data_IF_944436687303
#
_entry.id   IF_944436687303
#
_cell.length_a   1.000
_cell.length_b   1.000
_cell.length_c   1.000
_cell.angle_alpha   90.00
_cell.angle_beta   90.00
_cell.angle_gamma   90.00
#
_symmetry.space_group_name_H-M   'P 1'
#
loop_
_entity.id
_entity.type
_entity.pdbx_description
1 polymer ?
#
# COMPACT_ATOMS: atom_id res chain seq x y z
N UNK A 1 -16.44 -17.66 -14.92
CA UNK A 1 -15.77 -16.42 -14.31
C UNK A 1 -14.66 -17.42 -13.62
N UNK A 2 -13.24 -17.50 -13.91
CA UNK A 2 -12.06 -17.19 -13.04
C UNK A 2 -12.24 -16.84 -11.42
N UNK A 3 -11.54 -17.18 -10.62
CA UNK A 3 -10.95 -16.27 -9.33
C UNK A 3 -10.18 -15.27 -9.96
N UNK A 4 -10.54 -14.08 -9.49
CA UNK A 4 -9.35 -12.68 -9.81
C UNK A 4 -8.93 -12.32 -8.49
N UNK A 5 -7.62 -11.90 -9.18
CA UNK A 5 -6.57 -11.44 -8.04
C UNK A 5 -6.02 -9.92 -8.52
N UNK A 6 -6.27 -9.12 -7.36
CA UNK A 6 -5.82 -7.56 -6.89
C UNK A 6 -4.71 -7.20 -6.35
N UNK A 7 -3.82 -6.25 -6.25
CA UNK A 7 -3.15 -6.06 -6.17
C UNK A 7 -2.76 -4.92 -5.56
N UNK A 8 -2.02 -3.81 -4.59
CA UNK A 8 -1.39 -3.28 -3.58
C UNK A 8 -0.39 -2.78 -3.23
N UNK A 9 0.41 -1.59 -3.44
CA UNK A 9 1.29 -1.60 -2.93
C UNK A 9 1.65 0.22 -2.62
N UNK A 10 1.99 0.31 -1.60
CA UNK A 10 2.10 1.03 -0.68
C UNK A 10 3.54 1.52 -0.49
N UNK A 11 4.03 3.33 -0.66
CA UNK A 11 4.58 3.57 -0.68
C UNK A 11 5.35 5.15 0.21
N UNK A 12 6.04 5.11 1.01
CA UNK A 12 6.38 6.70 1.57
C UNK A 12 7.30 7.67 0.21
N UNK A 13 6.65 8.81 0.37
CA UNK A 13 7.72 9.92 -0.60
C UNK A 13 8.30 10.33 0.40
N UNK A 14 9.50 10.21 -0.20
CA UNK A 14 10.95 11.06 0.12
C UNK A 14 11.33 12.25 -0.63
N UNK A 15 11.99 13.16 -0.38
CA UNK A 15 13.14 14.19 -0.66
C UNK A 15 14.37 14.11 -1.43
N UNK A 16 14.89 14.29 -1.90
CA UNK A 16 16.35 14.59 -2.64
C UNK A 16 17.52 13.77 -1.55
N UNK A 17 17.54 14.34 -0.23
CA UNK A 17 17.92 14.07 1.15
C UNK A 17 18.00 12.63 1.62
N UNK A 18 16.20 11.87 1.15
CA UNK A 18 15.97 10.63 1.85
C UNK A 18 15.33 11.32 3.06
N UNK A 19 14.39 12.37 3.37
CA UNK A 19 13.92 12.32 4.23
C UNK A 19 12.05 12.46 3.57
N UNK A 20 11.64 11.50 4.72
CA UNK A 20 9.95 11.59 4.25
C UNK A 20 9.35 12.74 4.10
N UNK A 21 8.31 12.81 3.22
CA UNK A 21 7.67 14.47 3.13
C UNK A 21 5.99 14.60 2.87
N UNK A 22 5.66 14.91 3.23
CA UNK A 22 3.96 14.96 3.35
C UNK A 22 3.46 15.45 2.20
N UNK A 23 3.97 15.17 0.78
CA UNK A 23 3.04 15.69 -0.49
C UNK A 23 2.37 14.81 -1.09
N UNK A 24 1.35 13.86 -0.26
CA UNK A 24 1.38 12.90 -1.10
C UNK A 24 0.20 13.33 -2.35
N UNK A 25 -0.46 14.75 -1.93
CA UNK A 25 -1.37 15.26 -2.28
C UNK A 25 -1.21 15.83 -4.17
N UNK A 26 0.23 16.27 -3.74
CA UNK A 26 0.65 16.45 -5.06
C UNK A 26 0.87 15.32 -6.22
N UNK A 27 1.28 14.34 -5.47
CA UNK A 27 1.36 13.28 -6.47
C UNK A 27 -0.10 12.83 -7.03
N UNK A 28 -0.95 12.83 -5.81
CA UNK A 28 -2.67 12.35 -6.25
C UNK A 28 -3.22 13.17 -7.40
N UNK A 29 -2.66 14.39 -7.15
CA UNK A 29 -3.40 15.58 -8.11
C UNK A 29 -2.63 15.90 -9.26
N UNK A 30 -1.63 15.23 -9.81
CA UNK A 30 -0.46 14.86 -10.91
C UNK A 30 -1.40 14.68 -12.07
N UNK A 31 -1.48 15.00 -13.01
CA UNK A 31 -1.54 14.58 -14.53
C UNK A 31 -1.54 13.67 -15.34
N UNK A 32 -0.73 12.51 -14.55
CA UNK A 32 -0.32 11.33 -15.20
C UNK A 32 -0.88 10.49 -14.04
N UNK A 33 -1.56 10.95 -12.48
CA UNK A 33 -2.87 10.03 -12.20
C UNK A 33 -3.68 9.22 -12.69
N UNK A 34 -3.94 7.94 -13.13
CA UNK A 34 -4.89 7.56 -14.04
C UNK A 34 -6.28 7.46 -13.53
N UNK A 35 -5.63 7.90 -11.79
CA UNK A 35 -6.63 7.25 -11.11
C UNK A 35 -6.42 6.00 -9.70
N UNK A 36 -5.19 5.20 -10.42
CA UNK A 36 -4.97 4.17 -9.77
C UNK A 36 -4.06 4.18 -8.53
N UNK A 37 -3.24 5.55 -8.38
CA UNK A 37 -2.62 5.88 -7.56
C UNK A 37 -3.79 7.02 -6.21
N UNK A 38 -3.54 6.28 -5.59
CA UNK A 38 -4.61 6.83 -4.23
C UNK A 38 -4.13 7.40 -3.08
N UNK A 39 -4.72 7.78 -2.66
CA UNK A 39 -4.27 8.35 -1.01
C UNK A 39 -4.57 7.12 0.04
N UNK A 40 -2.88 6.84 0.96
CA UNK A 40 -2.98 6.04 1.65
C UNK A 40 -3.33 6.33 3.25
N UNK A 41 -2.81 5.66 4.40
CA UNK A 41 -2.92 6.30 5.66
C UNK A 41 -2.20 7.36 6.55
N UNK A 42 -1.57 8.17 6.07
CA UNK A 42 -0.62 9.63 5.62
C UNK A 42 -0.11 10.34 4.66
N UNK A 43 0.01 11.73 4.53
CA UNK A 43 0.16 12.54 3.51
C UNK A 43 1.38 12.13 2.88
N UNK A 44 1.87 11.12 3.79
CA UNK A 44 3.31 11.04 3.65
C UNK A 44 3.47 9.48 2.33
N UNK A 45 1.83 9.14 2.04
CA UNK A 45 1.83 7.80 1.25
C UNK A 45 1.21 7.57 0.49
N UNK A 46 1.62 6.84 -0.81
CA UNK A 46 0.18 6.62 -1.77
C UNK A 46 0.33 5.63 -2.02
N UNK A 47 -0.53 4.81 -2.25
CA UNK A 47 -1.03 3.68 -2.77
C UNK A 47 -0.93 3.03 -4.21
N UNK A 48 -0.44 2.12 -5.23
CA UNK A 48 -0.25 2.45 -6.44
C UNK A 48 -1.47 0.78 -6.51
N UNK A 49 -2.52 1.02 -7.15
CA UNK A 49 -3.22 -0.69 -7.51
C UNK A 49 -3.44 -0.95 -8.71
N UNK A 50 -3.32 -2.33 -8.74
CA UNK A 50 -3.36 -2.92 -9.97
C UNK A 50 -5.07 -3.83 -9.89
N UNK A 51 -6.17 -3.25 -10.87
CA UNK A 51 -7.64 -3.48 -10.61
C UNK A 51 -7.54 -5.48 -11.04
N UNK A 52 -8.76 -5.58 -10.40
CA UNK A 52 -8.81 -7.18 -10.13
C UNK A 52 -9.04 -7.86 -11.82
N UNK A 53 -8.40 -8.94 -11.96
CA UNK A 53 -8.34 -9.49 -13.08
C UNK A 53 -8.25 -11.40 -12.97
N UNK A 54 -8.83 -12.02 -13.86
CA UNK A 54 -8.31 -13.30 -13.74
C UNK A 54 -7.36 -13.67 -14.60
N UNK A 55 -6.53 -12.78 -14.76
CA UNK A 55 -5.40 -13.06 -15.64
C UNK A 55 -4.08 -12.56 -14.94
N UNK A 56 -3.22 -13.04 -14.76
CA UNK A 56 -2.38 -12.34 -13.91
C UNK A 56 -1.00 -11.69 -14.66
N UNK A 57 -1.18 -12.26 -15.55
CA UNK A 57 -0.01 -11.56 -16.75
C UNK A 57 -0.83 -9.66 -16.75
N UNK A 58 -2.26 -9.98 -17.08
CA UNK A 58 -2.88 -8.96 -16.50
C UNK A 58 -2.90 -7.64 -15.38
N UNK A 59 -2.77 -8.29 -14.80
CA UNK A 59 -2.64 -7.61 -13.43
C UNK A 59 -1.05 -7.35 -13.23
N UNK A 60 -0.08 -8.00 -13.67
CA UNK A 60 1.50 -7.93 -13.49
C UNK A 60 1.76 -6.05 -15.04
N UNK A 61 1.68 -6.36 -15.81
CA UNK A 61 1.26 -4.91 -16.81
C UNK A 61 0.71 -4.27 -16.22
N UNK A 62 -1.15 -3.90 -15.99
CA UNK A 62 -1.18 -2.83 -15.25
C UNK A 62 -0.37 -2.48 -13.92
N UNK A 63 -0.16 -2.92 -12.91
CA UNK A 63 0.63 -2.57 -11.92
C UNK A 63 1.87 -1.95 -12.25
N UNK A 64 2.90 -2.72 -13.44
CA UNK A 64 4.10 -2.30 -14.11
C UNK A 64 3.74 -0.61 -14.44
N UNK A 65 2.80 -0.54 -15.46
CA UNK A 65 2.28 0.77 -15.74
C UNK A 65 2.20 1.57 -14.68
N UNK A 66 1.67 1.30 -14.13
CA UNK A 66 1.00 2.03 -12.38
C UNK A 66 2.68 2.87 -12.16
N UNK A 67 3.24 1.86 -11.79
CA UNK A 67 4.48 2.19 -11.14
C UNK A 67 5.25 2.72 -11.91
N UNK A 68 5.64 2.99 -13.69
CA UNK A 68 6.26 4.06 -14.64
C UNK A 68 5.76 5.33 -14.55
N UNK A 69 3.90 5.20 -14.08
CA UNK A 69 3.45 6.51 -13.93
C UNK A 69 3.85 7.33 -13.04
N UNK A 70 3.74 6.24 -11.62
CA UNK A 70 4.08 7.22 -10.28
C UNK A 70 5.62 7.45 -10.15
N UNK A 71 6.44 6.60 -10.91
CA UNK A 71 7.91 7.06 -11.24
C UNK A 71 7.95 8.53 -12.40
N UNK A 72 6.90 8.58 -13.22
CA UNK A 72 7.00 9.94 -13.87
C UNK A 72 7.05 11.05 -13.11
N UNK A 73 5.72 10.59 -12.61
CA UNK A 73 5.17 11.58 -11.21
C UNK A 73 6.14 12.42 -10.31
N UNK A 74 6.80 11.35 -9.87
CA UNK A 74 7.57 11.62 -8.68
C UNK A 74 8.69 12.35 -9.58
N UNK A 75 9.11 11.84 -10.79
CA UNK A 75 10.85 12.47 -11.26
C UNK A 75 9.85 14.14 -11.01
N UNK A 76 8.58 14.52 -12.15
CA UNK A 76 8.74 15.68 -12.08
C UNK A 76 8.44 16.62 -10.78
N UNK A 77 8.22 16.37 -9.72
CA UNK A 77 7.68 16.50 -8.34
C UNK A 77 9.28 16.79 -8.02
N UNK A 78 10.67 16.04 -8.18
CA UNK A 78 11.74 15.81 -7.55
C UNK A 78 11.51 15.34 -5.99
N UNK A 79 10.53 13.99 -6.37
CA UNK A 79 10.17 12.92 -4.96
C UNK A 79 11.08 12.00 -5.41
N UNK A 80 10.98 11.12 -4.37
CA UNK A 80 11.65 9.47 -4.14
C UNK A 80 10.10 8.95 -3.70
N UNK A 81 10.75 7.17 -4.22
CA UNK A 81 9.93 6.57 -3.37
C UNK A 81 10.19 5.78 -2.92
N UNK A 82 9.38 5.25 -1.26
CA UNK A 82 10.71 4.22 -0.76
C UNK A 82 9.43 3.03 -0.41
N UNK A 83 9.41 1.80 -0.74
CA UNK A 83 8.28 0.73 -0.72
C UNK A 83 8.86 -0.23 0.54
N UNK A 84 9.85 0.17 1.46
CA UNK A 84 10.00 -0.37 2.86
C UNK A 84 8.47 -0.34 3.64
N UNK A 85 8.32 -1.89 4.07
CA UNK A 85 7.63 -1.86 5.69
C UNK A 85 7.61 -1.29 6.28
N UNK A 86 8.83 -1.01 6.75
CA UNK A 86 9.26 0.23 7.84
C UNK A 86 10.21 1.49 7.57
N UNK A 87 10.02 2.37 7.59
CA UNK A 87 11.11 3.80 7.81
C UNK A 87 11.12 4.23 9.47
N UNK A 88 12.68 4.53 9.02
CA UNK A 88 13.07 5.20 10.72
C UNK A 88 13.04 6.57 9.91
N UNK A 89 12.26 7.37 10.42
CA UNK A 89 12.26 9.23 10.10
C UNK A 89 12.30 9.83 11.53
N UNK A 90 12.57 11.43 11.09
CA UNK A 90 12.93 12.32 12.43
C UNK A 90 11.74 13.26 12.10
N UNK A 91 10.99 12.80 10.87
CA UNK A 91 9.72 14.17 10.15
C UNK A 91 8.81 13.88 10.75
N UNK A 92 7.92 14.74 11.11
CA UNK A 92 5.71 14.49 11.57
C UNK A 92 5.80 13.92 10.72
N UNK A 93 4.69 12.75 10.35
CA UNK A 93 3.65 12.20 9.66
C UNK A 93 2.61 12.18 9.76
N UNK A 94 1.82 13.53 9.05
CA UNK A 94 0.81 13.77 9.17
C UNK A 94 -0.64 13.01 8.55
N UNK A 95 -1.16 12.22 9.26
CA UNK A 95 -2.45 11.83 9.58
C UNK A 95 -3.62 11.90 8.09
N UNK A 96 -4.02 11.20 7.50
CA UNK A 96 -5.37 11.01 6.55
C UNK A 96 -6.28 10.85 7.47
N UNK A 97 -6.21 10.39 8.59
CA UNK A 97 -7.97 9.89 9.60
C UNK A 97 -9.02 10.69 9.86
N UNK A 98 -8.66 12.25 9.98
CA UNK A 98 -9.41 12.90 9.45
C UNK A 98 -10.51 13.18 8.41
N UNK A 99 -9.56 12.68 7.09
CA UNK A 99 -9.94 12.69 5.98
C UNK A 99 -10.78 11.17 5.74
N UNK A 100 -10.52 9.88 6.13
CA UNK A 100 -11.18 8.82 6.38
C UNK A 100 -11.86 8.23 7.62
N UNK A 101 -13.22 8.16 6.94
CA UNK A 101 -14.04 7.47 8.55
C UNK A 101 -13.74 5.92 9.11
N UNK A 102 -12.79 5.27 8.44
CA UNK A 102 -12.30 4.15 9.09
C UNK A 102 -11.08 4.81 9.87
N UNK A 103 -9.80 5.51 9.64
CA UNK A 103 -9.11 6.06 10.06
C UNK A 103 -9.29 6.72 11.71
N UNK A 104 -11.07 7.72 11.87
CA UNK A 104 -11.35 7.93 13.26
C UNK A 104 -11.43 6.27 13.94
N UNK A 105 -12.10 5.71 13.70
CA UNK A 105 -12.33 4.24 14.31
C UNK A 105 -11.50 3.71 14.80
N UNK A 106 -9.93 3.76 14.27
CA UNK A 106 -9.00 2.69 14.10
C UNK A 106 -8.58 3.54 15.56
N UNK A 107 -8.23 4.96 15.43
CA UNK A 107 -7.74 5.67 16.68
C UNK A 107 -8.57 5.20 17.74
N UNK A 108 -9.63 4.90 17.92
CA UNK A 108 -10.28 4.49 19.03
C UNK A 108 -10.21 3.63 19.32
N UNK A 109 -10.26 2.69 18.81
CA UNK A 109 -9.87 0.88 18.74
C UNK A 109 -8.51 0.91 19.41
N UNK A 110 -7.22 0.97 18.48
CA UNK A 110 -5.83 1.20 19.29
C UNK A 110 -5.35 1.98 19.84
N UNK A 111 -5.90 3.12 20.05
CA UNK A 111 -5.41 4.57 20.98
C UNK A 111 -4.39 5.31 19.94
N UNK A 112 -4.25 6.70 20.31
CA UNK A 112 -3.57 7.77 19.70
C UNK A 112 -2.33 7.22 18.89
N UNK A 113 -1.51 6.70 19.93
CA UNK A 113 0.10 6.52 20.14
C UNK A 113 -0.40 5.40 19.27
N UNK A 114 -0.51 3.70 19.16
CA UNK A 114 -0.36 2.84 18.16
C UNK A 114 -1.04 3.24 16.75
N UNK A 115 -1.92 3.84 16.86
CA UNK A 115 -2.51 4.06 15.13
C UNK A 115 -1.31 5.37 14.58
N UNK A 116 -0.34 6.01 15.33
CA UNK A 116 0.09 6.67 14.75
C UNK A 116 1.39 6.20 14.55
N UNK A 117 2.07 5.41 15.21
CA UNK A 117 2.87 4.10 14.48
C UNK A 117 2.34 3.42 13.31
N UNK A 118 1.26 3.24 13.07
CA UNK A 118 1.42 2.59 11.84
C UNK A 118 1.21 3.58 10.70
N UNK A 119 1.03 4.98 10.64
CA UNK A 119 1.86 5.83 10.03
C UNK A 119 2.91 5.17 8.96
N UNK A 120 3.93 4.61 9.77
CA UNK A 120 5.29 4.27 9.60
C UNK A 120 5.49 3.16 8.65
N UNK A 121 4.34 2.41 8.65
CA UNK A 121 3.91 0.95 7.83
C UNK A 121 3.94 1.03 6.60
N UNK A 122 4.38 0.49 5.67
CA UNK A 122 3.68 0.45 4.25
C UNK A 122 3.45 -1.23 3.83
N UNK A 123 2.16 -1.85 3.27
CA UNK A 123 1.81 -2.81 2.93
C UNK A 123 2.09 -2.98 1.35
N UNK A 124 2.24 -4.65 0.84
CA UNK A 124 1.83 -5.24 -0.06
C UNK A 124 0.25 -5.89 0.14
N UNK A 125 -0.57 -5.53 -0.59
CA UNK A 125 -1.94 -6.50 -0.26
C UNK A 125 -2.31 -7.22 -1.63
N UNK A 126 -2.62 -8.05 -1.28
CA UNK A 126 -3.18 -9.14 -2.43
C UNK A 126 -4.17 -9.56 -1.99
N UNK A 127 -5.35 -9.33 -3.09
CA UNK A 127 -6.88 -9.80 -2.85
C UNK A 127 -7.54 -10.67 -4.23
N UNK A 128 -7.76 -11.50 -3.49
CA UNK A 128 -8.10 -13.07 -3.82
C UNK A 128 -9.76 -12.96 -4.13
N UNK A 129 -10.31 -13.24 -4.86
CA UNK A 129 -11.62 -13.37 -4.77
C UNK A 129 -12.36 -14.41 -4.18
N UNK A 130 -13.61 -14.21 -3.22
CA UNK A 130 -14.47 -15.61 -3.00
C UNK A 130 -14.65 -16.19 -3.44
N UNK A 131 -14.29 -17.60 -3.19
CA UNK A 131 -14.72 -18.87 -4.19
C UNK A 131 -15.92 -18.98 -3.69
N UNK A 132 -17.19 -18.83 -4.96
CA UNK A 132 -18.59 -19.53 -4.99
C UNK A 132 -19.19 -20.93 -4.17
N UNK A 133 -18.15 -21.90 -4.64
CA UNK A 133 -18.68 -23.02 -4.38
C UNK A 133 -18.17 -23.42 -2.78
N UNK A 134 -18.91 -24.22 -2.29
CA UNK A 134 -18.75 -24.09 -0.32
C UNK A 134 -17.76 -24.72 0.06
N UNK A 135 -17.35 -25.95 -1.08
CA UNK A 135 -16.26 -27.05 -0.75
C UNK A 135 -14.81 -26.24 -1.03
N UNK A 136 -15.05 -25.76 -2.60
CA UNK A 136 -13.72 -24.66 -2.64
C UNK A 136 -13.48 -23.60 -2.08
N UNK A 137 -14.14 -23.09 -0.93
CA UNK A 137 -14.28 -21.67 -0.32
C UNK A 137 -13.83 -22.54 0.87
N UNK A 138 -13.94 -23.77 1.75
CA UNK A 138 -13.47 -24.15 2.79
C UNK A 138 -11.77 -24.38 2.30
N UNK A 139 -11.81 -25.32 1.16
CA UNK A 139 -10.08 -24.60 0.73
C UNK A 139 -9.55 -23.83 0.49
N UNK A 140 -9.97 -22.81 0.01
CA UNK A 140 -9.45 -21.61 -0.18
C UNK A 140 -8.95 -21.23 1.76
N UNK A 141 -9.76 -21.41 2.13
CA UNK A 141 -9.67 -20.46 3.82
C UNK A 141 -8.69 -21.40 4.44
N UNK A 142 -8.58 -22.64 4.31
CA UNK A 142 -7.41 -23.19 4.79
C UNK A 142 -5.62 -23.60 4.01
N UNK A 143 -5.97 -23.14 3.07
CA UNK A 143 -4.40 -22.04 1.89
C UNK A 143 -4.61 -21.08 2.50
N UNK A 144 -5.07 -20.24 2.71
CA UNK A 144 -4.82 -18.66 3.15
C UNK A 144 -4.52 -18.68 5.10
N UNK A 145 -4.42 -20.09 5.83
CA UNK A 145 -4.58 -20.56 7.01
C UNK A 145 -2.87 -20.92 6.74
N UNK A 146 -2.59 -21.68 5.96
CA UNK A 146 -1.48 -22.11 5.46
C UNK A 146 -0.33 -21.56 4.68
N UNK A 147 -0.69 -20.30 4.79
CA UNK A 147 -0.01 -19.19 3.96
C UNK A 147 1.34 -18.65 5.13
N UNK A 148 0.70 -18.92 6.17
CA UNK A 148 2.02 -18.50 7.34
C UNK A 148 3.36 -18.72 7.36
N UNK A 149 3.97 -19.87 6.95
CA UNK A 149 5.75 -20.37 6.55
C UNK A 149 5.99 -19.06 5.64
N UNK A 150 4.92 -18.72 4.25
CA UNK A 150 5.28 -18.26 2.81
C UNK A 150 5.38 -16.95 3.05
N UNK A 151 4.70 -16.27 4.48
CA UNK A 151 4.67 -14.90 4.97
C UNK A 151 6.53 -14.86 5.44
N UNK A 152 6.64 -15.80 5.92
CA UNK A 152 8.31 -15.63 6.87
C UNK A 152 9.31 -15.66 5.79
N UNK A 153 9.11 -15.77 4.29
CA UNK A 153 9.96 -15.81 3.82
C UNK A 153 10.06 -14.92 2.64
N UNK A 154 8.72 -14.51 2.89
CA UNK A 154 8.36 -12.58 2.27
C UNK A 154 8.79 -11.62 3.33
N UNK A 155 9.37 -12.18 4.42
CA UNK A 155 9.78 -10.42 5.23
C UNK A 155 10.80 -9.94 4.79
N UNK A 156 10.51 -8.62 5.02
CA UNK A 156 11.67 -7.50 3.93
C UNK A 156 11.58 -6.43 5.27
N UNK A 157 11.27 -7.05 6.96
CA UNK A 157 10.76 -5.65 7.89
C UNK A 157 11.57 -6.08 9.31
N UNK A 158 12.98 -6.15 9.07
CA UNK A 158 13.73 -6.42 10.27
C UNK A 158 14.08 -5.21 11.20
N UNK A 159 13.95 -4.18 11.15
CA UNK A 159 13.89 -2.73 11.35
C UNK A 159 12.73 -1.73 11.52
N UNK A 160 12.85 -1.39 12.79
CA UNK A 160 11.62 -0.61 12.94
C UNK A 160 12.33 0.76 13.77
N UNK A 161 12.09 2.15 12.84
CA UNK A 161 12.86 3.47 13.77
C UNK A 161 14.39 3.44 13.56
N UNK A 162 15.29 2.66 12.97
CA UNK A 162 16.49 2.74 12.94
C UNK A 162 16.86 1.38 14.28
#
# INVERSE_FOLDING_TARGET
MGIKIGMELEFHLLDENGKVVNRAGDVLSHKYNGGNIIKELSKSMVEVIAPPSDNLDLVKNNFKKELLNLKQITNDLNLYVMPSSSIGNDVEIISNDSERERGMKKRLILGYYLRDLEHHICGTHIHVDRCKDEQKLFNQYLLMQAMDPLFSLMSSTPFFMG
#
